data_IF_184052720798
#
_entry.id   IF_184052720798
#
_cell.length_a   1.000
_cell.length_b   1.000
_cell.length_c   1.000
_cell.angle_alpha   90.00
_cell.angle_beta   90.00
_cell.angle_gamma   90.00
#
_symmetry.space_group_name_H-M   'P 1'
#
loop_
_entity.id
_entity.type
_entity.pdbx_description
1 polymer ?
#
# COMPACT_ATOMS: atom_id res chain seq x y z
N UNK A 1 26.80 29.57 11.13
CA UNK A 1 27.03 28.26 9.91
C UNK A 1 27.77 27.28 10.60
N UNK A 2 28.43 25.90 10.22
CA UNK A 2 28.83 25.43 10.68
C UNK A 2 30.32 25.20 10.51
N UNK A 3 31.74 25.39 11.30
CA UNK A 3 32.65 25.45 10.92
C UNK A 3 33.09 23.97 10.70
N UNK A 4 34.51 23.52 10.05
CA UNK A 4 34.95 22.27 9.87
C UNK A 4 34.98 21.18 10.56
N UNK A 5 35.46 21.59 11.97
CA UNK A 5 35.36 20.65 13.19
C UNK A 5 34.00 20.34 13.59
N UNK A 6 33.03 21.28 13.64
CA UNK A 6 31.91 20.73 13.83
C UNK A 6 31.21 19.76 12.55
N UNK A 7 31.52 19.98 11.15
CA UNK A 7 31.29 19.16 10.02
C UNK A 7 32.42 17.82 10.28
N UNK A 8 33.48 17.84 10.73
CA UNK A 8 34.42 16.33 11.15
C UNK A 8 34.01 15.52 12.29
N UNK A 9 32.87 16.40 13.34
CA UNK A 9 32.31 15.43 14.69
C UNK A 9 30.99 15.39 13.74
N UNK A 10 30.13 15.31 12.50
CA UNK A 10 28.84 14.84 11.93
C UNK A 10 29.38 14.01 11.35
N UNK A 11 30.88 14.03 10.69
CA UNK A 11 31.32 12.83 9.84
C UNK A 11 31.42 11.51 10.60
N UNK A 12 31.96 12.15 11.48
CA UNK A 12 32.11 10.58 12.03
C UNK A 12 31.36 10.04 13.07
N UNK A 13 30.11 10.71 13.42
CA UNK A 13 28.78 10.36 13.76
C UNK A 13 28.00 9.54 12.35
N UNK A 14 27.75 10.09 11.73
CA UNK A 14 27.43 9.29 10.43
C UNK A 14 28.15 8.39 9.79
N UNK A 15 29.64 8.07 9.83
CA UNK A 15 30.27 7.11 9.57
C UNK A 15 29.77 5.91 10.48
N UNK A 16 29.70 6.30 12.04
CA UNK A 16 29.47 5.50 13.03
C UNK A 16 27.59 4.55 12.22
N UNK A 17 27.16 5.48 12.24
CA UNK A 17 25.62 5.31 11.50
C UNK A 17 25.29 4.27 10.99
N UNK A 18 26.25 4.93 9.51
CA UNK A 18 26.43 4.05 8.56
C UNK A 18 27.21 2.47 9.06
N UNK A 19 27.79 2.27 9.58
CA UNK A 19 28.14 0.57 9.92
C UNK A 19 27.41 0.35 10.98
N UNK A 20 26.71 0.86 11.98
CA UNK A 20 25.46 0.01 12.61
C UNK A 20 24.71 -0.11 11.53
N UNK A 21 23.50 0.87 10.45
CA UNK A 21 23.09 0.24 9.53
C UNK A 21 23.45 -0.97 8.78
N UNK A 22 24.45 -0.63 8.64
CA UNK A 22 25.40 -2.02 7.37
C UNK A 22 24.87 -3.66 8.46
N UNK A 23 25.72 -3.37 9.71
CA UNK A 23 25.13 -4.72 10.75
C UNK A 23 23.72 -5.01 10.90
N UNK A 24 22.64 -4.36 11.16
CA UNK A 24 21.60 -4.50 10.55
C UNK A 24 21.14 -4.59 9.98
N UNK A 25 21.56 -4.77 8.47
CA UNK A 25 21.23 -5.12 7.30
C UNK A 25 21.71 -6.50 7.01
N UNK A 26 23.33 -6.93 7.82
CA UNK A 26 23.70 -8.15 7.63
C UNK A 26 22.85 -9.08 8.11
N UNK A 27 22.34 -8.79 10.00
CA UNK A 27 21.37 -9.05 10.57
C UNK A 27 19.92 -9.06 10.25
N UNK A 28 19.74 -9.11 8.80
CA UNK A 28 18.44 -9.32 7.89
C UNK A 28 17.48 -8.36 9.04
N UNK A 29 17.60 -7.14 9.88
CA UNK A 29 17.02 -6.06 10.60
C UNK A 29 16.90 -4.92 9.55
N UNK A 30 17.08 -4.63 8.46
CA UNK A 30 16.93 -3.05 8.08
C UNK A 30 17.04 -3.79 6.77
N UNK A 31 15.77 -4.62 6.15
CA UNK A 31 15.32 -4.96 4.77
C UNK A 31 15.07 -3.77 3.99
N UNK A 32 14.74 -2.77 4.28
CA UNK A 32 14.32 -2.07 3.62
C UNK A 32 15.48 -1.27 2.49
N UNK A 33 16.84 -1.05 2.84
CA UNK A 33 17.48 -1.16 2.69
C UNK A 33 18.02 -1.88 0.93
N UNK A 34 17.55 -2.67 0.78
CA UNK A 34 17.50 -3.64 -0.20
C UNK A 34 16.18 -3.36 -1.26
N UNK A 35 15.52 -3.12 -0.67
CA UNK A 35 13.93 -2.39 -1.53
C UNK A 35 14.23 -2.23 -2.66
N UNK A 36 15.36 -1.43 -3.18
CA UNK A 36 15.25 -0.77 -4.55
C UNK A 36 16.19 -1.96 -5.60
N UNK A 37 16.51 -3.19 -5.10
CA UNK A 37 17.16 -4.23 -5.70
C UNK A 37 16.32 -5.39 -5.65
N UNK A 38 15.39 -5.62 -5.15
CA UNK A 38 13.78 -6.31 -5.12
C UNK A 38 13.60 -7.00 -6.38
N UNK A 39 13.41 -7.89 -7.14
CA UNK A 39 12.08 -8.49 -7.83
C UNK A 39 10.72 -7.85 -8.06
N UNK A 40 10.45 -7.19 -8.96
CA UNK A 40 9.27 -6.53 -9.05
C UNK A 40 8.28 -7.44 -9.82
N UNK A 41 9.23 -8.78 -10.66
CA UNK A 41 8.27 -9.07 -12.00
C UNK A 41 6.94 -9.47 -11.51
N UNK A 42 6.31 -10.23 -10.35
CA UNK A 42 5.10 -10.81 -9.60
C UNK A 42 4.14 -9.41 -9.68
N UNK A 43 4.69 -8.76 -9.28
CA UNK A 43 3.86 -6.81 -8.85
C UNK A 43 3.41 -6.54 -10.73
N UNK A 44 4.79 -6.66 -11.23
CA UNK A 44 4.70 -6.04 -12.40
C UNK A 44 3.18 -6.74 -13.17
N UNK A 45 3.78 -8.23 -13.31
CA UNK A 45 2.78 -9.37 -13.81
C UNK A 45 1.25 -9.48 -13.26
N UNK A 46 0.90 -8.98 -11.98
CA UNK A 46 -0.26 -8.45 -11.15
C UNK A 46 -0.98 -7.43 -11.97
N UNK A 47 0.02 -6.23 -12.00
CA UNK A 47 -0.62 -4.98 -12.29
C UNK A 47 -0.98 -4.85 -13.91
N UNK A 48 -0.28 -5.77 -14.54
CA UNK A 48 -0.71 -5.79 -16.46
C UNK A 48 -2.06 -6.57 -16.06
N UNK A 49 -2.21 -7.85 -15.52
CA UNK A 49 -2.90 -8.75 -15.31
C UNK A 49 -4.51 -8.18 -15.05
N UNK A 50 -4.35 -6.70 -14.17
CA UNK A 50 -5.62 -6.31 -13.65
C UNK A 50 -5.44 -4.58 -14.54
N UNK A 51 -5.01 -4.14 -15.53
CA UNK A 51 -4.79 -2.96 -16.22
C UNK A 51 -6.13 -3.06 -16.82
N UNK A 52 -7.11 -2.12 -17.14
CA UNK A 52 -8.32 -1.79 -18.25
C UNK A 52 -8.89 -2.85 -17.69
N UNK A 53 -9.61 -3.53 -16.39
CA UNK A 53 -10.29 -4.20 -15.73
C UNK A 53 -10.91 -3.25 -14.71
N UNK A 54 -10.59 -2.19 -14.25
CA UNK A 54 -11.46 -1.53 -13.14
C UNK A 54 -11.54 -0.10 -13.27
N UNK A 55 -12.47 0.30 -12.92
CA UNK A 55 -12.40 2.40 -12.97
C UNK A 55 -11.42 3.02 -12.03
N UNK A 56 -11.64 2.50 -10.63
CA UNK A 56 -11.30 2.87 -9.61
C UNK A 56 -11.14 1.38 -8.72
N UNK A 57 -9.74 1.88 -7.89
CA UNK A 57 -9.05 1.41 -7.12
C UNK A 57 -8.46 2.35 -5.81
N UNK A 58 -9.70 1.05 -4.66
CA UNK A 58 -9.73 2.25 -3.05
C UNK A 58 -8.78 0.83 -2.19
N UNK A 59 -7.43 1.78 -1.67
CA UNK A 59 -6.52 1.29 -0.85
C UNK A 59 -7.32 1.59 0.17
N UNK A 60 -6.79 0.95 1.42
CA UNK A 60 -7.44 0.72 2.45
C UNK A 60 -6.85 0.56 3.58
N UNK A 61 -6.12 1.76 4.25
CA UNK A 61 -4.72 1.19 5.09
C UNK A 61 -4.39 2.72 5.51
N UNK A 62 -3.55 1.99 6.57
CA UNK A 62 -3.25 3.66 7.73
C UNK A 62 -1.89 3.84 7.82
N UNK A 63 -1.37 4.81 8.10
CA UNK A 63 0.11 5.15 8.26
C UNK A 63 0.97 5.07 7.42
N UNK A 64 2.18 3.90 7.85
CA UNK A 64 2.94 3.28 6.49
C UNK A 64 2.56 2.73 5.21
N UNK A 65 0.99 2.62 5.56
CA UNK A 65 -0.10 1.49 4.63
C UNK A 65 -1.08 2.17 3.59
N UNK A 66 -0.79 3.37 4.39
CA UNK A 66 -0.81 4.65 3.07
C UNK A 66 -0.41 5.86 2.48
N UNK A 67 0.18 6.15 3.74
CA UNK A 67 1.34 7.84 3.31
C UNK A 67 2.24 7.38 2.25
N UNK A 68 2.83 6.47 1.60
CA UNK A 68 3.60 6.36 0.99
C UNK A 68 3.21 6.31 -0.36
N UNK A 69 1.87 5.20 -0.40
CA UNK A 69 1.08 5.08 -1.70
C UNK A 69 0.87 6.77 -2.34
N UNK A 70 -0.06 7.61 -0.95
CA UNK A 70 -0.23 8.92 -1.27
C UNK A 70 1.30 9.83 -2.15
N UNK A 71 1.95 9.45 -1.23
CA UNK A 71 3.29 10.28 -1.65
C UNK A 71 3.54 10.00 -3.52
N UNK A 72 3.59 8.79 -3.47
CA UNK A 72 3.98 8.38 -4.85
C UNK A 72 2.69 9.02 -5.60
N UNK A 73 1.30 8.88 -5.72
CA UNK A 73 0.62 9.26 -6.45
C UNK A 73 0.74 10.83 -6.77
N UNK A 74 1.25 11.54 -5.41
CA UNK A 74 1.02 13.18 -5.29
C UNK A 74 2.37 13.60 -5.85
N UNK A 75 3.54 12.54 -6.43
CA UNK A 75 4.63 12.82 -7.22
C UNK A 75 4.62 12.14 -8.69
N UNK A 76 3.85 11.14 -9.06
CA UNK A 76 4.06 10.80 -10.24
C UNK A 76 2.86 11.10 -10.77
N UNK A 77 1.40 11.14 -10.26
CA UNK A 77 0.10 11.23 -11.33
C UNK A 77 0.45 13.17 -11.57
N UNK A 78 -0.97 12.97 -12.82
CA UNK A 78 -0.71 14.51 -13.21
C UNK A 78 -1.93 15.33 -12.36
N UNK A 79 -1.89 16.38 -12.01
CA UNK A 79 -2.92 17.03 -11.04
C UNK A 79 -4.34 17.16 -11.04
N UNK A 80 -4.98 16.54 -10.60
CA UNK A 80 -6.69 16.19 -11.24
C UNK A 80 -6.43 15.08 -12.08
N UNK A 81 -6.04 13.70 -11.69
CA UNK A 81 -5.91 13.06 -12.00
C UNK A 81 -7.13 11.91 -12.12
N UNK A 82 -7.75 11.69 -10.81
CA UNK A 82 -9.08 11.16 -10.48
C UNK A 82 -9.70 12.10 -11.43
N UNK A 83 -10.29 13.47 -11.85
CA UNK A 83 -11.47 13.85 -12.69
C UNK A 83 -11.23 13.75 -14.32
N UNK A 84 -10.01 13.23 -14.56
CA UNK A 84 -9.86 12.36 -16.13
C UNK A 84 -10.56 11.42 -16.06
N UNK A 85 -10.93 11.23 -17.56
CA UNK A 85 -11.93 10.09 -17.81
C UNK A 85 -10.83 8.88 -18.13
N UNK A 86 -11.30 7.70 -18.37
CA UNK A 86 -10.69 6.35 -18.04
C UNK A 86 -9.60 6.23 -19.23
N UNK A 87 -9.84 7.04 -20.40
CA UNK A 87 -8.92 6.97 -21.72
C UNK A 87 -7.52 8.04 -21.21
N UNK A 88 -7.45 8.90 -20.85
CA UNK A 88 -6.81 9.66 -20.49
C UNK A 88 -5.97 9.72 -19.25
N UNK A 89 -6.48 8.65 -18.60
CA UNK A 89 -5.43 7.95 -17.39
C UNK A 89 -4.79 6.71 -17.94
N UNK A 90 -5.08 6.60 -19.70
CA UNK A 90 -4.15 5.61 -20.15
C UNK A 90 -4.51 3.89 -19.91
N UNK A 91 -5.70 3.76 -19.34
CA UNK A 91 -6.71 2.63 -18.88
C UNK A 91 -5.97 2.48 -17.31
N UNK A 92 -6.02 3.13 -16.24
CA UNK A 92 -5.48 2.80 -15.30
C UNK A 92 -6.43 3.66 -14.28
N UNK A 93 -6.91 2.97 -13.63
CA UNK A 93 -8.03 3.56 -12.47
C UNK A 93 -7.85 4.90 -11.76
N UNK A 94 -8.53 5.19 -11.15
CA UNK A 94 -8.58 6.55 -10.19
C UNK A 94 -8.20 5.78 -8.85
N UNK A 95 -7.40 6.67 -8.27
CA UNK A 95 -6.87 5.99 -6.94
C UNK A 95 -7.73 6.64 -5.61
N UNK A 96 -7.97 5.89 -4.77
CA UNK A 96 -8.67 6.57 -3.48
C UNK A 96 -8.30 5.56 -2.67
N UNK A 97 -8.07 6.79 -1.14
CA UNK A 97 -7.48 6.07 -0.21
C UNK A 97 -8.31 6.48 1.26
N UNK A 98 -8.68 5.20 1.57
CA UNK A 98 -9.23 5.05 2.87
C UNK A 98 -8.13 4.86 3.63
N UNK A 99 -7.62 5.74 4.47
CA UNK A 99 -6.52 6.14 5.42
C UNK A 99 -7.02 6.13 6.92
N UNK A 100 -8.39 6.71 7.40
CA UNK A 100 -9.01 6.88 8.19
C UNK A 100 -10.65 6.15 8.84
N UNK A 101 -10.87 6.25 9.92
CA UNK A 101 -11.92 5.84 10.28
C UNK A 101 -12.62 7.23 10.43
N UNK A 102 -13.43 8.07 8.86
CA UNK A 102 -13.92 9.11 8.58
C UNK A 102 -14.88 8.61 7.96
N UNK A 103 -16.48 8.82 8.51
CA UNK A 103 -17.75 8.00 7.54
C UNK A 103 -18.31 9.24 6.52
N UNK A 104 -17.67 10.67 6.69
CA UNK A 104 -18.06 11.59 5.12
C UNK A 104 -16.80 10.82 4.48
N UNK A 105 -15.23 10.73 4.53
CA UNK A 105 -14.73 10.32 3.46
C UNK A 105 -15.38 9.22 2.95
N UNK A 106 -15.47 7.67 3.73
CA UNK A 106 -15.74 6.31 3.20
C UNK A 106 -16.57 6.82 1.96
N UNK A 107 -18.09 7.65 2.75
CA UNK A 107 -19.46 7.68 1.88
C UNK A 107 -19.00 8.44 0.30
N UNK A 108 -18.16 9.14 0.79
CA UNK A 108 -17.85 10.33 -0.40
C UNK A 108 -17.18 9.38 -1.47
N UNK A 109 -15.97 8.46 -1.05
CA UNK A 109 -15.56 7.82 -1.97
C UNK A 109 -16.72 6.50 -2.79
N UNK A 110 -17.09 5.89 -1.75
CA UNK A 110 -18.04 4.97 -2.39
C UNK A 110 -19.23 5.62 -3.02
N UNK A 111 -19.96 6.48 -3.40
CA UNK A 111 -20.71 7.26 -4.17
C UNK A 111 -19.96 7.34 -5.43
N UNK A 112 -18.86 7.82 -5.24
CA UNK A 112 -17.34 8.23 -6.86
C UNK A 112 -17.62 6.99 -7.40
N UNK A 113 -17.77 5.82 -6.80
CA UNK A 113 -17.32 4.64 -7.34
C UNK A 113 -18.68 3.52 -7.06
N UNK A 114 -18.58 2.79 -8.59
CA UNK A 114 -19.56 1.18 -8.82
C UNK A 114 -18.71 0.17 -8.15
N UNK A 115 -19.64 -0.82 -7.32
CA UNK A 115 -18.79 -1.75 -7.06
C UNK A 115 -17.91 -2.87 -8.41
N UNK A 116 -19.16 -3.24 -9.12
CA UNK A 116 -18.37 -3.67 -9.96
C UNK A 116 -16.68 -3.48 -11.40
N UNK A 117 -17.10 -1.91 -10.84
CA UNK A 117 -15.69 -1.54 -11.59
C UNK A 117 -14.24 -1.21 -10.66
N UNK A 118 -15.11 -1.31 -9.51
CA UNK A 118 -13.58 -1.00 -8.37
C UNK A 118 -12.86 -2.68 -8.10
N UNK A 119 -11.75 -2.23 -7.13
CA UNK A 119 -10.78 -3.16 -7.03
C UNK A 119 -10.27 -2.37 -5.80
N UNK A 120 -10.63 -3.31 -4.62
CA UNK A 120 -10.42 -3.00 -3.37
C UNK A 120 -8.73 -3.58 -2.96
N UNK A 121 -7.62 -2.58 -2.72
CA UNK A 121 -6.50 -3.04 -1.97
C UNK A 121 -6.30 -3.15 -0.46
N UNK A 122 -6.59 -3.67 0.74
CA UNK A 122 -6.46 -3.67 2.10
C UNK A 122 -4.86 -4.16 2.77
N UNK A 123 -4.29 -2.96 2.80
CA UNK A 123 -2.94 -3.37 3.46
C UNK A 123 -3.17 -2.76 4.85
N UNK A 124 -2.29 -3.86 5.64
CA UNK A 124 -1.65 -3.95 6.71
C UNK A 124 -0.42 -4.83 7.51
N UNK A 125 0.40 -4.45 7.46
CA UNK A 125 1.74 -5.46 8.24
C UNK A 125 1.16 -6.16 9.08
N UNK A 126 0.55 -5.85 10.27
CA UNK A 126 0.34 -6.60 11.54
C UNK A 126 -0.95 -7.27 11.67
N UNK A 127 -1.80 -7.22 10.18
CA UNK A 127 -3.31 -7.72 10.09
C UNK A 127 -4.45 -7.57 11.08
N UNK A 128 -4.14 -6.74 12.32
CA UNK A 128 -4.96 -5.99 13.10
C UNK A 128 -4.75 -4.70 13.33
N UNK A 129 -4.54 -3.94 12.62
CA UNK A 129 -5.17 -2.28 12.66
C UNK A 129 -6.62 -2.54 12.97
N UNK A 130 -7.52 -1.65 13.71
CA UNK A 130 -8.29 -1.19 13.75
C UNK A 130 -9.33 -0.64 13.24
N UNK A 131 -8.86 0.22 12.78
CA UNK A 131 -9.25 1.42 11.77
C UNK A 131 -8.86 0.63 10.58
N UNK A 132 -8.05 -0.05 9.68
CA UNK A 132 -8.33 -0.43 8.42
C UNK A 132 -9.20 -2.12 8.25
N UNK A 133 -9.41 -2.54 9.49
CA UNK A 133 -10.71 -3.33 9.78
C UNK A 133 -11.89 -2.69 9.85
N UNK A 134 -12.11 -1.46 10.27
CA UNK A 134 -13.72 -1.37 10.05
C UNK A 134 -13.64 -0.34 8.98
N UNK A 135 -12.29 0.24 7.97
CA UNK A 135 -13.06 0.66 6.80
C UNK A 135 -13.22 -0.35 5.88
N UNK A 136 -12.34 -1.41 5.81
CA UNK A 136 -12.69 -2.71 5.20
C UNK A 136 -14.02 -3.24 5.40
N UNK A 137 -14.64 -3.47 6.76
CA UNK A 137 -15.77 -3.94 7.16
C UNK A 137 -17.26 -2.98 6.09
N UNK A 138 -17.19 -1.84 6.29
CA UNK A 138 -18.00 -0.99 5.40
C UNK A 138 -18.27 -0.99 3.87
N UNK A 139 -16.50 -0.78 3.25
CA UNK A 139 -16.36 -1.31 1.94
C UNK A 139 -16.67 -2.79 1.19
N UNK A 140 -16.29 -3.72 2.24
CA UNK A 140 -16.92 -4.96 1.69
C UNK A 140 -18.11 -5.16 1.62
N UNK A 141 -18.72 -4.93 2.72
CA UNK A 141 -20.52 -5.14 2.74
C UNK A 141 -21.00 -3.90 1.44
N UNK A 142 -20.68 -2.76 1.48
CA UNK A 142 -20.89 -2.02 -0.19
C UNK A 142 -20.35 -2.89 -1.28
N UNK A 143 -19.21 -3.69 -1.34
CA UNK A 143 -19.35 -4.53 -2.31
C UNK A 143 -19.93 -5.99 -2.95
N UNK A 144 -20.66 -6.19 -1.11
CA UNK A 144 -21.35 -7.89 -1.46
C UNK A 144 -22.73 -7.37 -1.99
N UNK A 145 -23.10 -6.39 -1.53
CA UNK A 145 -24.50 -5.63 -1.84
C UNK A 145 -24.77 -5.64 -3.65
N UNK A 146 -23.26 -5.04 -4.00
CA UNK A 146 -23.46 -4.94 -5.45
C UNK A 146 -22.79 -5.64 -6.28
N UNK A 147 -22.18 -6.71 -5.93
CA UNK A 147 -21.49 -7.79 -6.73
C UNK A 147 -21.90 -9.28 -6.11
N UNK A 148 -21.88 -10.04 -7.37
CA UNK A 148 -22.21 -11.89 -7.25
C UNK A 148 -20.74 -12.57 -6.27
N UNK A 149 -19.44 -11.83 -6.63
CA UNK A 149 -18.18 -12.28 -6.33
C UNK A 149 -17.35 -11.53 -5.85
N UNK A 150 -17.37 -11.14 -4.49
CA UNK A 150 -16.57 -10.16 -4.11
C UNK A 150 -15.14 -10.47 -4.07
N UNK A 151 -14.59 -11.79 -4.12
CA UNK A 151 -13.40 -12.27 -3.49
C UNK A 151 -12.60 -11.83 -4.97
N UNK A 152 -12.76 -11.86 -6.01
CA UNK A 152 -12.28 -11.07 -7.19
C UNK A 152 -11.63 -9.89 -7.22
N UNK A 153 -12.42 -8.93 -6.55
CA UNK A 153 -12.56 -8.05 -6.30
C UNK A 153 -11.68 -7.11 -5.06
N UNK A 154 -10.88 -8.01 -4.62
CA UNK A 154 -10.16 -7.78 -3.40
C UNK A 154 -8.70 -8.55 -3.87
N UNK A 155 -7.67 -7.94 -2.84
CA UNK A 155 -6.23 -8.18 -2.65
C UNK A 155 -6.10 -7.53 -1.50
N UNK A 156 -5.27 -8.48 -0.56
CA UNK A 156 -4.90 -8.04 0.74
C UNK A 156 -2.52 -8.37 0.30
N UNK A 157 -2.77 -6.99 1.72
CA UNK A 157 -0.90 -6.94 1.66
C UNK A 157 -1.08 -6.82 2.97
N UNK A 158 -0.21 -8.03 3.64
CA UNK A 158 -0.42 -8.40 5.01
C UNK A 158 1.04 -9.63 5.27
N UNK A 159 1.36 -9.40 6.35
CA UNK A 159 1.60 -10.57 6.94
C UNK A 159 1.57 -12.02 6.51
N UNK A 160 2.89 -12.51 6.28
CA UNK A 160 2.19 -14.14 5.76
C UNK A 160 2.07 -15.08 6.50
N UNK A 161 1.76 -14.77 7.80
CA UNK A 161 1.18 -16.17 8.47
C UNK A 161 0.44 -15.51 9.83
N UNK A 162 0.00 -14.45 10.19
CA UNK A 162 -0.41 -13.95 11.32
C UNK A 162 -1.38 -12.70 10.86
N UNK A 163 -1.97 -12.71 12.07
CA UNK A 163 -3.19 -11.51 11.96
C UNK A 163 -4.34 -11.79 11.93
N UNK A 164 -5.69 -10.76 11.94
CA UNK A 164 -6.94 -11.60 11.64
C UNK A 164 -6.80 -11.28 10.27
N UNK A 165 -6.46 -10.01 9.30
CA UNK A 165 -6.40 -9.78 8.26
C UNK A 165 -5.99 -11.24 7.02
N UNK A 166 -4.90 -11.72 8.14
CA UNK A 166 -4.16 -13.27 7.27
C UNK A 166 -5.39 -14.32 7.26
N UNK A 167 -5.99 -14.45 8.61
CA UNK A 167 -6.97 -15.37 8.52
C UNK A 167 -8.11 -14.79 7.31
N UNK A 168 -8.47 -14.26 7.81
CA UNK A 168 -9.79 -13.30 6.38
C UNK A 168 -9.67 -13.87 5.04
N UNK A 169 -8.03 -13.55 4.71
CA UNK A 169 -7.33 -13.81 2.87
C UNK A 169 -7.79 -15.15 2.73
N UNK A 170 -7.39 -16.07 3.92
CA UNK A 170 -7.11 -17.52 3.77
C UNK A 170 -8.49 -18.21 3.94
N UNK A 171 -9.36 -17.65 4.49
CA UNK A 171 -11.09 -18.41 4.60
C UNK A 171 -11.62 -18.06 3.49
N UNK A 172 -11.61 -16.47 2.72
CA UNK A 172 -12.39 -16.15 1.65
C UNK A 172 -11.44 -16.39 0.49
N UNK A 173 -10.28 -16.55 -0.10
CA UNK A 173 -9.76 -17.11 -0.70
C UNK A 173 -9.19 -15.43 -1.48
N UNK A 174 -8.86 -14.49 -1.33
CA UNK A 174 -8.88 -13.50 -1.62
C UNK A 174 -6.84 -13.28 -2.12
N UNK A 175 -6.79 -13.08 -3.24
CA UNK A 175 -5.57 -12.68 -3.80
C UNK A 175 -4.55 -11.75 -3.03
N UNK A 176 -3.20 -12.25 -2.64
CA UNK A 176 -2.43 -11.90 -1.52
C UNK A 176 -1.02 -11.42 -2.05
N UNK A 177 -0.36 -10.59 -1.23
CA UNK A 177 0.80 -10.44 -1.03
C UNK A 177 1.25 -10.44 0.22
N UNK A 178 2.39 -10.33 0.30
CA UNK A 178 3.06 -10.64 1.81
C UNK A 178 4.02 -9.17 1.76
N UNK A 179 4.22 -8.60 2.92
CA UNK A 179 4.53 -7.27 3.66
C UNK A 179 6.14 -8.05 3.78
N UNK A 180 7.47 -7.99 3.47
CA UNK A 180 8.60 -7.69 4.32
C UNK A 180 8.72 -8.08 5.77
N UNK A 181 8.62 -8.85 6.79
CA UNK A 181 8.61 -8.71 8.00
C UNK A 181 9.89 -8.12 8.69
N UNK A 182 11.33 -7.94 7.51
CA UNK A 182 12.17 -7.06 8.19
C UNK A 182 11.76 -6.11 7.21
N UNK A 183 11.20 -5.75 7.27
CA UNK A 183 10.97 -4.07 6.69
C UNK A 183 9.84 -3.17 7.68
N UNK A 184 9.66 -2.41 8.06
CA UNK A 184 8.93 -1.34 9.27
C UNK A 184 8.01 -0.59 8.46
N UNK A 185 6.83 -0.57 9.01
CA UNK A 185 5.81 -0.15 8.33
C UNK A 185 6.25 1.58 7.21
N UNK A 186 7.09 2.40 8.32
CA UNK A 186 7.21 3.33 7.61
C UNK A 186 8.42 3.54 6.75
N UNK A 187 9.23 2.19 6.74
CA UNK A 187 9.87 2.18 5.03
C UNK A 187 9.24 1.12 4.01
N UNK A 188 7.88 1.12 3.94
CA UNK A 188 7.60 0.02 3.10
C UNK A 188 6.69 0.34 1.83
N UNK A 189 6.96 2.15 1.68
CA UNK A 189 6.50 2.43 0.47
C UNK A 189 7.00 2.07 -0.76
N UNK A 190 8.73 1.57 -0.69
CA UNK A 190 9.35 0.94 -1.86
C UNK A 190 9.50 -0.86 -1.96
N UNK A 191 8.57 -1.16 -1.14
CA UNK A 191 7.42 -2.88 -0.92
C UNK A 191 6.76 -2.99 -1.96
N UNK A 192 6.23 -4.27 -1.52
CA UNK A 192 4.82 -4.47 -2.37
C UNK A 192 3.69 -3.31 -2.36
N UNK A 193 3.93 -3.04 -0.59
CA UNK A 193 2.75 -2.07 0.00
C UNK A 193 2.47 -0.96 -1.17
N UNK A 194 3.08 -0.13 -1.69
CA UNK A 194 3.82 1.11 -2.12
C UNK A 194 3.60 1.07 -3.66
N UNK A 195 4.53 -0.09 -4.28
CA UNK A 195 4.49 -0.56 -5.84
C UNK A 195 3.32 -1.34 -6.31
N UNK A 196 2.46 -2.30 -5.56
CA UNK A 196 1.45 -2.40 -5.91
C UNK A 196 0.38 -1.73 -6.75
N UNK A 197 0.16 -0.48 -6.40
CA UNK A 197 -0.76 0.42 -6.50
C UNK A 197 -0.71 1.45 -7.57
#
# INVERSE_FOLDING_TARGET
>A
GLDDTALDTYREKARMGLSRLLKLVDEDKAGFVNLPNQDTTAMKKFAKEQSGKFNDLILVGIGGSSLGIETLAAALLPFGYNARNFAQRGAFPRVWVADNVDPAKISDILNECEPGDTYVCVITKSGSTVETAANFNVIYEWLDEGVKDVKKLVCTITDPSSGALRKITDKEGFTSFEVPPNVGGRFSVLSIVGLLA
#
